data_IF_690183767655
#
_entry.id   IF_690183767655
#
_cell.length_a   1.000
_cell.length_b   1.000
_cell.length_c   1.000
_cell.angle_alpha   90.00
_cell.angle_beta   90.00
_cell.angle_gamma   90.00
#
_symmetry.space_group_name_H-M   'P 1'
#
loop_
_entity.id
_entity.type
_entity.pdbx_description
1 polymer ?
#
# COMPACT_ATOMS: atom_id res chain seq x y z
N UNK A 1 6.87 3.66 3.68
CA UNK A 1 6.51 3.53 5.19
C UNK A 1 5.53 4.68 5.67
N UNK A 2 5.83 5.87 5.53
CA UNK A 2 5.23 7.11 6.36
C UNK A 2 4.04 7.30 5.20
N UNK A 3 3.47 6.83 4.34
CA UNK A 3 2.58 7.27 3.58
C UNK A 3 1.45 6.56 2.72
N UNK A 4 -0.03 6.27 2.79
CA UNK A 4 -0.52 5.64 2.28
C UNK A 4 -1.20 5.24 0.94
N UNK A 5 0.00 6.01 -0.34
CA UNK A 5 -0.20 6.15 -1.03
C UNK A 5 -0.30 4.69 -2.19
N UNK A 6 0.61 3.86 -1.89
CA UNK A 6 0.56 2.97 -2.56
C UNK A 6 -0.25 1.58 -1.77
N UNK A 7 -0.94 1.46 -0.49
CA UNK A 7 -2.03 1.35 0.10
C UNK A 7 -3.30 1.31 -0.44
N UNK A 8 -3.23 2.70 -0.68
CA UNK A 8 -4.65 3.54 -1.39
C UNK A 8 -4.66 3.14 -2.77
N UNK A 9 -3.48 2.45 -3.06
CA UNK A 9 -3.71 1.93 -4.77
C UNK A 9 -4.44 0.96 -5.39
N UNK A 10 -4.28 -0.22 -3.51
CA UNK A 10 -4.95 -1.48 -3.49
C UNK A 10 -6.77 -1.44 -3.64
N UNK A 11 -7.34 -0.39 -3.13
CA UNK A 11 -8.53 0.17 -2.57
C UNK A 11 -9.06 0.66 -4.03
N UNK A 12 -8.28 0.54 -5.53
CA UNK A 12 -8.86 1.09 -7.02
C UNK A 12 -9.87 -0.22 -6.91
N UNK A 13 -9.61 -1.22 -6.55
CA UNK A 13 -10.40 -2.46 -6.93
C UNK A 13 -11.76 -2.88 -6.88
N UNK A 14 -12.00 -1.89 -5.71
CA UNK A 14 -13.61 -1.80 -4.96
C UNK A 14 -14.15 -1.34 -6.10
N UNK A 15 -13.88 -0.34 -7.29
CA UNK A 15 -14.76 -0.21 -8.24
C UNK A 15 -15.42 -1.50 -9.16
N UNK A 16 -15.01 -2.80 -8.63
CA UNK A 16 -14.63 -4.18 -9.11
C UNK A 16 -15.70 -4.70 -8.02
N UNK A 17 -16.00 -3.97 -7.55
CA UNK A 17 -17.92 -4.74 -6.14
C UNK A 17 -16.45 -5.87 -5.33
N UNK A 18 -15.06 -5.53 -5.20
CA UNK A 18 -14.04 -6.45 -4.53
C UNK A 18 -13.89 -5.75 -3.09
N UNK A 19 -14.43 -6.15 -2.21
CA UNK A 19 -14.84 -6.13 -0.74
C UNK A 19 -12.86 -5.59 0.06
N UNK A 20 -12.74 -4.16 -0.50
CA UNK A 20 -11.19 -4.16 0.53
C UNK A 20 -11.36 -3.30 1.55
N UNK A 21 -10.06 -3.82 2.51
CA UNK A 21 -9.81 -2.87 3.75
C UNK A 21 -8.45 -2.58 3.61
N UNK A 22 -8.24 -1.39 3.83
CA UNK A 22 -6.65 -0.15 4.24
C UNK A 22 -6.30 -0.56 5.37
N UNK A 23 -5.28 -0.82 5.57
CA UNK A 23 -4.38 -0.28 6.56
C UNK A 23 -3.35 0.64 6.67
N UNK A 24 -3.23 2.09 6.78
CA UNK A 24 -2.76 3.36 6.24
C UNK A 24 -1.92 2.96 7.48
N UNK A 25 -0.66 3.89 7.11
CA UNK A 25 0.24 4.50 8.02
C UNK A 25 0.15 5.80 8.79
N UNK A 26 -0.99 6.12 8.17
CA UNK A 26 -1.08 7.38 8.64
C UNK A 26 -2.45 7.12 9.91
N UNK A 27 -2.98 6.15 10.18
CA UNK A 27 -4.00 5.70 10.79
C UNK A 27 -3.93 4.67 11.85
N UNK A 28 -3.69 5.39 13.31
CA UNK A 28 -3.40 4.30 14.60
C UNK A 28 -4.44 3.31 14.31
N UNK A 29 -3.49 1.63 14.16
CA UNK A 29 -4.01 0.56 14.45
C UNK A 29 -4.95 -0.10 15.97
N UNK A 30 -6.61 0.03 14.73
CA UNK A 30 -7.40 -0.70 16.33
C UNK A 30 -7.94 -1.90 16.08
N UNK A 31 -6.82 -2.88 16.89
CA UNK A 31 -7.40 -4.05 16.40
C UNK A 31 -9.37 -4.66 16.79
N UNK A 32 -10.34 -4.02 17.43
CA UNK A 32 -10.90 -4.69 17.76
C UNK A 32 -12.40 -3.85 16.34
N UNK A 33 -11.66 -2.71 16.02
CA UNK A 33 -12.08 -2.11 15.05
C UNK A 33 -12.09 -2.79 13.92
N UNK A 34 -11.02 -3.25 14.03
CA UNK A 34 -10.80 -3.23 12.45
C UNK A 34 -10.99 -5.14 12.12
N UNK A 35 -11.05 -6.13 13.40
CA UNK A 35 -11.83 -7.27 13.67
C UNK A 35 -13.40 -7.51 13.03
N UNK A 36 -14.31 -6.48 13.81
CA UNK A 36 -15.71 -5.82 13.26
C UNK A 36 -15.56 -5.51 11.70
N UNK A 37 -14.69 -4.84 11.06
CA UNK A 37 -14.88 -4.41 9.99
C UNK A 37 -14.46 -5.82 8.82
N UNK A 38 -13.67 -6.15 9.34
CA UNK A 38 -13.32 -7.61 8.69
C UNK A 38 -14.70 -8.49 8.63
N UNK A 39 -15.38 -8.81 10.18
CA UNK A 39 -16.86 -9.90 10.24
C UNK A 39 -17.47 -9.02 8.93
N UNK A 40 -17.97 -7.80 9.33
CA UNK A 40 -19.02 -6.94 8.62
C UNK A 40 -18.63 -7.25 6.74
N UNK A 41 -17.33 -7.32 6.05
CA UNK A 41 -16.90 -7.59 4.97
C UNK A 41 -18.00 -8.79 4.68
N UNK A 42 -16.76 -9.80 5.54
CA UNK A 42 -17.13 -11.22 5.11
C UNK A 42 -18.48 -11.89 4.94
N UNK A 43 -19.58 -11.57 6.31
CA UNK A 43 -21.17 -11.58 6.12
C UNK A 43 -21.53 -10.84 4.99
N UNK A 44 -21.23 -10.26 4.09
CA UNK A 44 -21.89 -9.57 3.37
C UNK A 44 -21.24 -9.55 1.73
N UNK A 45 -20.39 -10.16 1.90
CA UNK A 45 -19.33 -10.58 0.69
C UNK A 45 -18.99 -12.18 0.76
N UNK A 46 -19.07 -13.12 1.81
CA UNK A 46 -18.31 -13.92 2.07
C UNK A 46 -16.74 -14.05 2.25
N UNK A 47 -15.90 -12.68 1.61
CA UNK A 47 -14.74 -12.83 1.48
C UNK A 47 -14.22 -11.59 2.17
N UNK A 48 -12.96 -11.12 2.31
CA UNK A 48 -12.55 -9.91 2.34
C UNK A 48 -11.28 -9.78 1.90
N UNK A 49 -10.78 -8.91 1.31
CA UNK A 49 -9.22 -8.80 1.05
C UNK A 49 -8.99 -7.14 1.64
N UNK A 50 -7.53 -7.31 2.36
CA UNK A 50 -6.84 -6.62 2.66
C UNK A 50 -5.36 -6.28 2.48
N UNK A 51 -5.34 -4.76 2.40
CA UNK A 51 -4.47 -3.98 1.81
C UNK A 51 -3.45 -3.31 3.50
N UNK A 52 -2.26 -3.99 3.72
CA UNK A 52 -1.64 -3.63 5.23
C UNK A 52 -0.28 -2.98 4.31
N UNK A 53 -0.30 -1.23 5.02
CA UNK A 53 0.72 -0.84 4.52
C UNK A 53 2.02 -1.11 5.25
N UNK A 54 3.47 -1.50 5.06
CA UNK A 54 4.30 -1.99 5.76
C UNK A 54 4.75 -1.04 7.07
N UNK A 55 4.17 0.71 7.15
CA UNK A 55 3.97 1.34 8.04
C UNK A 55 2.98 1.60 8.92
N UNK A 56 1.66 0.53 8.53
CA UNK A 56 1.23 0.69 9.60
C UNK A 56 1.43 -0.05 11.38
N UNK A 57 0.66 1.11 12.30
CA UNK A 57 1.42 1.15 13.35
C UNK A 57 0.46 1.09 14.66
N UNK A 58 0.60 0.47 15.47
CA UNK A 58 -0.22 0.55 17.10
C UNK A 58 -0.06 2.38 17.40
N UNK A 59 -0.91 2.70 18.30
CA UNK A 59 -0.69 3.54 19.25
C UNK A 59 0.19 4.15 19.39
N UNK A 60 0.81 3.53 20.02
CA UNK A 60 2.61 3.00 20.96
C UNK A 60 3.60 3.68 19.80
N UNK A 61 3.26 3.95 18.08
CA UNK A 61 4.42 4.06 16.94
C UNK A 61 4.86 2.90 16.60
N UNK A 62 4.76 1.48 17.42
CA UNK A 62 5.38 0.57 17.03
C UNK A 62 4.68 -0.45 15.50
N UNK A 63 5.35 -0.72 14.39
CA UNK A 63 5.08 -1.01 13.78
C UNK A 63 4.43 -2.59 13.79
N UNK A 64 3.10 -2.69 12.96
CA UNK A 64 2.03 -3.84 13.10
C UNK A 64 3.12 -5.43 12.69
N UNK A 65 4.51 -5.23 11.81
CA UNK A 65 5.10 -6.11 11.78
C UNK A 65 6.54 -6.29 12.61
N UNK A 66 6.42 -5.28 13.82
CA UNK A 66 7.40 -5.69 14.64
C UNK A 66 7.29 -6.10 15.62
N UNK A 67 5.69 -6.83 15.31
CA UNK A 67 5.10 -7.68 16.90
C UNK A 67 5.32 -9.19 16.09
N UNK A 68 6.35 -9.41 15.97
CA UNK A 68 6.24 -11.07 15.59
C UNK A 68 6.85 -11.69 16.86
N UNK A 69 5.75 -12.68 17.14
CA UNK A 69 5.96 -13.30 18.12
C UNK A 69 7.22 -14.42 17.60
N UNK A 70 7.63 -14.52 19.17
CA UNK A 70 8.77 -15.76 18.67
C UNK A 70 7.76 -16.86 18.20
N UNK A 71 8.25 -17.51 17.66
CA UNK A 71 8.14 -19.04 17.29
C UNK A 71 8.35 -19.54 18.77
N UNK A 72 7.92 -21.29 18.72
CA UNK A 72 7.98 -22.03 19.63
C UNK A 72 9.44 -22.50 20.47
N UNK A 73 10.32 -21.95 19.56
CA UNK A 73 11.62 -22.32 19.53
C UNK A 73 12.58 -20.66 19.80
N UNK A 74 11.64 -19.63 19.69
CA UNK A 74 12.33 -18.55 20.57
C UNK A 74 12.86 -17.29 19.14
N UNK A 75 12.23 -17.91 17.86
CA UNK A 75 12.78 -17.04 16.94
C UNK A 75 12.07 -15.80 16.10
N UNK A 76 12.12 -14.56 16.42
CA UNK A 76 11.87 -13.48 16.27
C UNK A 76 11.23 -13.99 14.27
N UNK A 77 9.72 -14.30 14.42
CA UNK A 77 9.12 -14.36 13.19
C UNK A 77 9.06 -13.53 12.10
N UNK A 78 9.96 -13.40 11.25
CA UNK A 78 10.20 -12.42 10.06
C UNK A 78 9.48 -12.82 8.72
N UNK A 79 8.45 -11.85 8.63
CA UNK A 79 7.33 -12.05 7.71
C UNK A 79 6.98 -10.30 7.46
N UNK A 80 6.78 -9.41 8.25
CA UNK A 80 6.16 -7.83 7.59
C UNK A 80 4.63 -8.15 8.52
N UNK A 81 4.08 -7.07 8.01
CA UNK A 81 2.75 -6.80 8.63
C UNK A 81 1.57 -7.47 8.25
N UNK A 82 1.67 -8.49 7.15
CA UNK A 82 0.58 -9.64 6.68
C UNK A 82 0.55 -10.80 7.40
N UNK A 83 1.95 -11.50 7.87
CA UNK A 83 1.56 -12.85 8.57
C UNK A 83 0.71 -11.83 9.78
N UNK A 84 1.09 -11.01 10.68
CA UNK A 84 0.66 -10.65 11.70
C UNK A 84 -0.87 -10.05 12.00
N UNK A 85 -1.04 -10.19 10.67
CA UNK A 85 -2.42 -9.02 10.06
C UNK A 85 -3.52 -10.63 10.04
N UNK A 86 -2.86 -11.61 8.97
CA UNK A 86 -3.82 -12.66 8.69
C UNK A 86 -3.81 -13.83 10.29
N UNK A 87 -2.87 -13.43 11.03
CA UNK A 87 -2.67 -14.54 12.42
C UNK A 87 -3.65 -13.67 13.02
N UNK A 88 -4.04 -12.56 13.44
CA UNK A 88 -4.70 -12.05 14.44
C UNK A 88 -6.44 -12.27 13.99
N UNK A 89 -6.63 -12.47 12.46
CA UNK A 89 -7.83 -12.85 11.45
C UNK A 89 -8.11 -14.02 12.46
N UNK A 90 -7.34 -15.45 12.27
CA UNK A 90 -7.68 -16.30 12.52
C UNK A 90 -7.66 -16.68 14.11
N UNK A 91 -7.04 -15.88 14.63
CA UNK A 91 -7.30 -15.89 16.36
C UNK A 91 -9.07 -15.40 16.65
N UNK A 92 -8.67 -14.30 16.04
CA UNK A 92 -10.13 -13.71 16.84
C UNK A 92 -11.67 -14.35 16.14
N UNK A 93 -11.02 -14.52 14.72
CA UNK A 93 -12.76 -14.73 13.98
C UNK A 93 -12.76 -16.39 13.42
N UNK A 94 -11.21 -17.01 13.72
CA UNK A 94 -11.60 -18.36 12.93
C UNK A 94 -11.33 -18.53 11.01
N UNK A 95 -11.46 -17.50 10.68
CA UNK A 95 -11.42 -17.33 9.40
C UNK A 95 -10.30 -18.07 8.41
N UNK A 96 -9.75 -18.73 7.48
CA UNK A 96 -9.17 -19.25 6.74
C UNK A 96 -8.76 -17.80 5.92
N UNK A 97 -7.38 -18.02 5.93
CA UNK A 97 -6.85 -16.53 5.27
C UNK A 97 -5.47 -17.37 4.50
N UNK A 98 -5.21 -16.39 3.25
CA UNK A 98 -3.85 -16.27 2.45
C UNK A 98 -3.55 -15.23 2.40
N UNK A 99 -2.21 -15.18 2.16
CA UNK A 99 -1.61 -13.78 2.88
C UNK A 99 -0.07 -13.64 1.40
N UNK A 100 0.35 -12.19 0.84
CA UNK A 100 1.13 -12.48 -0.02
C UNK A 100 1.93 -11.04 0.59
N UNK A 101 3.52 -10.72 -0.01
CA UNK A 101 3.95 -10.10 0.58
C UNK A 101 5.01 -9.31 -0.88
N UNK A 102 4.52 -8.27 -1.92
CA UNK A 102 4.81 -8.12 -3.29
C UNK A 102 6.26 -7.62 -2.76
N UNK A 103 7.03 -6.92 -2.32
CA UNK A 103 8.19 -6.46 -1.90
C UNK A 103 8.97 -5.72 -2.82
N UNK A 104 9.83 -6.06 -3.83
CA UNK A 104 11.02 -6.32 -5.06
C UNK A 104 9.88 -6.19 -5.84
N UNK A 105 8.82 -7.39 -5.88
CA UNK A 105 7.74 -7.13 -7.28
C UNK A 105 7.17 -5.58 -7.67
N UNK A 106 6.56 -5.43 -6.51
CA UNK A 106 6.04 -4.08 -6.76
C UNK A 106 6.37 -2.83 -7.22
N UNK A 107 7.90 -3.11 -7.04
CA UNK A 107 8.91 -1.60 -7.84
C UNK A 107 9.72 -2.05 -8.59
N UNK A 108 9.91 -3.15 -9.80
CA UNK A 108 10.01 -3.38 -10.63
C UNK A 108 9.33 -4.18 -11.89
N UNK A 109 7.80 -4.11 -11.20
CA UNK A 109 7.17 -4.61 -12.68
C UNK A 109 6.74 -3.78 -13.95
N UNK A 110 7.57 -3.90 -14.28
CA UNK A 110 8.00 -3.01 -15.71
C UNK A 110 6.97 -3.47 -16.50
N UNK A 111 6.98 -4.91 -16.56
CA UNK A 111 5.91 -5.95 -17.15
C UNK A 111 4.70 -5.34 -17.49
N UNK A 112 4.02 -4.31 -16.34
CA UNK A 112 2.69 -3.57 -16.36
C UNK A 112 2.75 -2.44 -15.67
N UNK A 113 3.68 -1.97 -16.13
CA UNK A 113 3.95 -0.38 -15.69
C UNK A 113 3.17 0.45 -16.39
N UNK A 114 2.24 1.31 -15.32
CA UNK A 114 1.37 2.50 -15.79
C UNK A 114 2.24 3.30 -17.12
N UNK A 115 1.37 3.15 -18.04
CA UNK A 115 1.29 4.26 -19.59
C UNK A 115 2.17 5.74 -18.96
N UNK A 116 0.91 6.55 -17.81
CA UNK A 116 1.53 7.71 -17.59
C UNK A 116 2.31 8.12 -17.05
N UNK A 117 2.77 7.00 -16.31
CA UNK A 117 4.29 6.62 -15.03
C UNK A 117 5.39 7.36 -16.06
N UNK A 118 5.53 6.19 -16.88
CA UNK A 118 6.68 5.89 -18.03
C UNK A 118 6.38 7.04 -19.05
N UNK A 119 5.77 7.89 -19.56
CA UNK A 119 5.39 9.10 -20.26
C UNK A 119 5.73 10.17 -19.38
N UNK A 120 5.43 10.37 -18.52
CA UNK A 120 5.80 11.32 -17.15
C UNK A 120 7.60 11.31 -16.90
N UNK A 121 7.80 10.00 -16.30
CA UNK A 121 9.28 9.56 -16.27
C UNK A 121 9.96 10.02 -17.27
N UNK A 122 9.75 9.81 -18.73
CA UNK A 122 10.26 10.06 -19.90
C UNK A 122 10.43 11.92 -19.67
N UNK A 123 9.31 12.05 -19.93
CA UNK A 123 9.30 13.69 -19.89
C UNK A 123 10.46 14.68 -19.10
N UNK A 124 10.51 14.01 -17.78
CA UNK A 124 11.05 14.50 -16.74
C UNK A 124 12.55 14.81 -17.06
N UNK A 125 13.20 13.59 -17.33
CA UNK A 125 14.17 13.57 -17.91
C UNK A 125 15.18 14.11 -19.07
N UNK A 126 13.50 14.30 -19.92
CA UNK A 126 14.40 15.26 -20.97
C UNK A 126 13.36 17.25 -20.18
N UNK A 127 13.22 17.32 -19.70
CA UNK A 127 12.92 18.91 -19.69
C UNK A 127 14.25 18.80 -18.79
N UNK A 128 14.26 18.17 -17.37
CA UNK A 128 15.74 18.50 -16.98
C UNK A 128 17.05 18.91 -17.64
N UNK A 129 17.25 18.23 -19.44
CA UNK A 129 18.31 18.26 -19.68
C UNK A 129 18.12 19.81 -20.24
N UNK A 130 17.19 20.14 -21.13
CA UNK A 130 16.42 21.29 -21.76
C UNK A 130 16.67 22.34 -20.55
N UNK A 131 16.17 22.38 -19.52
CA UNK A 131 16.95 23.47 -18.27
C UNK A 131 18.37 23.81 -18.19
N UNK A 132 18.88 22.66 -17.76
CA UNK A 132 20.32 22.85 -17.63
C UNK A 132 20.77 23.33 -18.98
N UNK A 133 20.29 23.39 -20.00
CA UNK A 133 20.63 23.65 -21.37
C UNK A 133 20.66 25.14 -20.88
N UNK A 134 19.98 25.72 -21.02
CA UNK A 134 18.75 27.17 -21.09
C UNK A 134 20.04 27.93 -19.63
N UNK A 135 20.46 27.25 -18.81
CA UNK A 135 20.90 27.64 -17.79
C UNK A 135 20.12 27.88 -16.18
N UNK A 136 19.56 26.72 -15.86
CA UNK A 136 19.16 27.08 -15.23
C UNK A 136 19.80 25.97 -14.18
N UNK A 137 19.24 25.92 -12.71
CA UNK A 137 20.43 25.36 -12.37
C UNK A 137 19.68 25.37 -10.25
N UNK A 138 19.83 24.19 -9.77
CA UNK A 138 18.76 23.85 -8.54
C UNK A 138 17.57 23.79 -8.33
N UNK A 139 16.66 23.70 -9.71
CA UNK A 139 15.46 23.29 -10.02
C UNK A 139 15.08 21.93 -10.17
N UNK A 140 13.88 21.57 -9.83
CA UNK A 140 13.44 20.61 -10.06
C UNK A 140 12.30 20.45 -11.21
N UNK A 141 11.79 19.92 -12.20
CA UNK A 141 10.75 19.88 -12.90
C UNK A 141 9.87 19.22 -12.48
N UNK A 142 8.19 19.81 -12.45
CA UNK A 142 7.33 18.78 -12.04
C UNK A 142 6.31 18.97 -12.70
N UNK A 143 5.82 18.02 -12.52
CA UNK A 143 4.42 17.28 -13.09
C UNK A 143 3.24 17.88 -12.85
N UNK A 144 2.28 18.78 -13.81
CA UNK A 144 1.40 19.72 -13.11
C UNK A 144 0.33 19.03 -14.08
N UNK A 145 -1.07 18.80 -12.94
CA UNK A 145 -2.13 18.31 -13.57
C UNK A 145 -2.90 19.79 -13.95
N UNK A 146 -2.99 19.77 -15.55
CA UNK A 146 -3.89 20.58 -16.24
C UNK A 146 -6.26 20.24 -16.23
N UNK A 147 -5.95 19.08 -15.82
CA UNK A 147 -7.35 18.61 -15.92
C UNK A 147 -7.84 17.52 -15.22
N UNK A 148 -8.60 16.86 -15.35
CA UNK A 148 -8.93 15.79 -14.16
C UNK A 148 -10.18 14.71 -15.26
N UNK A 149 -10.93 15.69 -16.37
CA UNK A 149 -11.72 14.79 -16.89
C UNK A 149 -11.63 15.54 -18.35
N UNK A 150 -11.73 15.55 -19.18
CA UNK A 150 -10.25 13.81 -19.63
C UNK A 150 -8.98 14.39 -18.42
N UNK A 151 -8.40 13.53 -18.16
CA UNK A 151 -7.03 14.04 -17.87
C UNK A 151 -6.14 14.29 -18.15
N UNK A 152 -5.20 15.06 -17.58
CA UNK A 152 -4.19 16.14 -19.01
C UNK A 152 -3.28 16.34 -17.55
N UNK A 153 -1.82 16.31 -18.01
CA UNK A 153 -0.49 17.03 -17.40
C UNK A 153 -0.15 17.89 -18.09
N UNK A 154 1.11 18.76 -17.91
CA UNK A 154 2.14 19.05 -18.47
C UNK A 154 3.39 19.22 -17.99
#
# INVERSE_FOLDING_TARGET
>A
RHAGWIAAAGGLVEDHDIPVLILFPEVEFDKDKFIAKVQEKVDKYDFCTIVVSEGAHWPDGKFLAEQGTRDAFGHAQLGGAAPVVANMIQESLGLKFHWAVADYLQRAARHLASKTDVEQAYAMGKAAVEYAIAGDNAIMPTIDRISNNPFKWE
#
